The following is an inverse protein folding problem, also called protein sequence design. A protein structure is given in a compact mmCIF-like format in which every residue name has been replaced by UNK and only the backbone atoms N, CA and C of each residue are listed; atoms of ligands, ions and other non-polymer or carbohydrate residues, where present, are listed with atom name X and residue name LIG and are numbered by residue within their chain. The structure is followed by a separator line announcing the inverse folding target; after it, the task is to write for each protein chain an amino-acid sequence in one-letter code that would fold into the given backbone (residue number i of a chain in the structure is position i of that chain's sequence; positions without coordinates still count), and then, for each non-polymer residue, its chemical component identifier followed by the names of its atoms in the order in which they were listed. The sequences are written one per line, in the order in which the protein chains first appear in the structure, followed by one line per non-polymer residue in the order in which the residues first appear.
data_IF_738378279396
#
_entry.id   IF_738378279396
#
_cell.length_a   1.000
_cell.length_b   1.000
_cell.length_c   1.000
_cell.angle_alpha   90.00
_cell.angle_beta   90.00
_cell.angle_gamma   90.00
#
_symmetry.space_group_name_H-M   'P 1'
#
loop_
_entity.id
_entity.type
_entity.pdbx_description
1 polymer ?
#
# COMPACT_ATOMS: atom_id res chain seq x y z
N UNK A 1 -77.10 3.72 21.99
CA UNK A 1 -76.19 3.47 21.04
C UNK A 1 -74.86 3.87 21.15
N UNK A 2 -74.07 3.75 21.37
CA UNK A 2 -72.55 4.35 20.85
C UNK A 2 -71.86 2.93 20.67
N UNK A 3 -71.37 2.76 19.40
CA UNK A 3 -70.76 1.39 18.90
C UNK A 3 -69.31 1.84 19.19
N UNK A 4 -68.29 1.03 19.55
CA UNK A 4 -67.07 0.95 20.38
C UNK A 4 -66.35 0.62 19.03
N UNK A 5 -65.14 0.38 19.37
CA UNK A 5 -63.92 -0.42 18.85
C UNK A 5 -63.80 0.16 17.33
N UNK A 6 -61.93 0.17 16.83
CA UNK A 6 -61.24 -0.28 17.35
C UNK A 6 -60.47 -0.57 16.19
N UNK A 7 -59.98 0.29 15.70
CA UNK A 7 -58.13 -0.47 14.64
C UNK A 7 -57.37 0.72 14.93
N UNK A 8 -56.38 -0.12 16.15
CA UNK A 8 -54.73 -0.25 16.17
C UNK A 8 -54.38 0.89 15.91
N UNK A 9 -54.03 1.75 16.86
CA UNK A 9 -52.46 2.49 17.39
C UNK A 9 -51.99 1.58 18.12
N UNK A 10 -51.35 0.41 16.92
CA UNK A 10 -50.31 -0.31 17.78
C UNK A 10 -48.95 -0.38 16.69
N UNK A 11 -48.42 1.28 17.24
CA UNK A 11 -46.88 1.45 16.86
C UNK A 11 -46.67 2.02 17.85
N UNK A 12 -45.27 1.83 18.25
CA UNK A 12 -44.53 2.47 19.26
C UNK A 12 -44.16 1.96 20.39
N UNK A 13 -44.05 1.05 20.41
CA UNK A 13 -43.22 0.04 21.55
C UNK A 13 -42.16 -0.89 20.86
N UNK A 14 -42.36 -1.41 20.08
CA UNK A 14 -41.78 -2.13 19.45
C UNK A 14 -40.22 -1.59 18.57
N UNK A 15 -41.28 -0.58 17.67
CA UNK A 15 -40.61 -0.04 16.19
C UNK A 15 -39.56 1.10 16.98
N UNK A 16 -39.61 1.85 17.94
CA UNK A 16 -38.30 2.70 18.23
C UNK A 16 -37.24 1.70 18.72
N UNK A 17 -37.49 0.51 19.15
CA UNK A 17 -36.53 -0.17 20.05
C UNK A 17 -35.69 -0.87 18.33
N UNK A 18 -36.70 -1.18 17.33
CA UNK A 18 -36.31 -1.89 16.01
C UNK A 18 -35.61 -0.90 15.19
N UNK A 19 -36.16 0.45 15.39
CA UNK A 19 -35.40 1.48 14.63
C UNK A 19 -34.13 2.23 14.87
N UNK A 20 -33.91 1.95 16.33
CA UNK A 20 -32.36 2.30 17.04
C UNK A 20 -31.50 1.01 16.60
N UNK A 21 -31.87 -0.33 16.65
CA UNK A 21 -31.00 -1.26 16.33
C UNK A 21 -30.79 -1.47 14.83
N UNK A 22 -31.45 -1.33 13.95
CA UNK A 22 -31.40 -0.66 12.64
C UNK A 22 -30.32 0.17 12.48
N UNK A 23 -30.35 1.16 13.10
CA UNK A 23 -29.72 2.21 12.82
C UNK A 23 -28.40 1.71 13.61
N UNK A 24 -28.08 1.36 14.55
CA UNK A 24 -27.06 0.60 15.28
C UNK A 24 -26.33 0.06 14.27
N UNK A 25 -27.15 -1.12 13.66
CA UNK A 25 -26.85 -2.35 12.77
C UNK A 25 -26.22 -1.63 11.18
N UNK A 26 -26.97 -0.40 10.86
CA UNK A 26 -26.05 0.41 9.90
C UNK A 26 -25.07 1.38 9.77
N UNK A 27 -24.78 1.67 11.42
CA UNK A 27 -23.37 2.53 11.40
C UNK A 27 -22.56 1.19 11.87
N UNK A 28 -22.82 0.28 12.27
CA UNK A 28 -21.75 -0.84 12.63
C UNK A 28 -20.83 -1.27 11.37
N UNK A 29 -22.34 -1.62 10.53
CA UNK A 29 -21.20 -2.01 9.15
C UNK A 29 -21.31 -0.69 8.13
N UNK A 30 -20.75 0.61 8.42
CA UNK A 30 -20.88 1.74 7.60
C UNK A 30 -19.45 2.16 8.48
N UNK A 31 -19.21 1.80 9.75
CA UNK A 31 -17.22 1.48 9.78
C UNK A 31 -16.85 0.56 10.00
N UNK A 32 -17.43 -0.61 10.01
CA UNK A 32 -16.75 -1.65 9.51
C UNK A 32 -16.09 -1.67 7.85
N UNK A 33 -17.27 -1.09 6.63
CA UNK A 33 -16.51 -0.63 5.55
C UNK A 33 -15.44 0.00 5.43
N UNK A 34 -15.69 1.25 5.91
CA UNK A 34 -14.72 2.42 6.17
C UNK A 34 -13.38 1.67 7.01
N UNK A 35 -13.40 1.34 8.08
CA UNK A 35 -12.19 0.37 8.78
C UNK A 35 -11.62 -0.83 7.63
N UNK A 36 -12.68 -1.61 6.79
CA UNK A 36 -11.89 -2.28 5.54
C UNK A 36 -11.34 -1.58 4.63
N UNK A 37 -12.12 -0.59 4.04
CA UNK A 37 -10.94 0.33 3.37
C UNK A 37 -9.40 1.26 3.48
N UNK A 38 -9.94 1.39 4.91
CA UNK A 38 -8.38 1.95 5.65
C UNK A 38 -7.08 1.18 5.84
N UNK A 39 -7.87 -0.13 6.18
CA UNK A 39 -7.19 -1.27 5.83
C UNK A 39 -6.41 -1.56 4.68
N UNK A 40 -6.98 -1.71 3.62
CA UNK A 40 -6.72 -1.96 2.23
C UNK A 40 -5.65 -0.76 1.69
N UNK A 41 -6.19 0.08 2.00
CA UNK A 41 -5.36 1.69 2.02
C UNK A 41 -4.28 2.00 2.69
N UNK A 42 -3.88 1.26 3.94
CA UNK A 42 -2.34 1.52 3.89
C UNK A 42 -1.37 -0.10 3.53
N UNK A 43 -1.86 -0.71 3.10
CA UNK A 43 -1.18 -1.55 2.44
C UNK A 43 -1.13 -1.56 1.15
N UNK A 44 -1.99 -1.20 0.27
CA UNK A 44 -1.52 -0.22 -1.28
C UNK A 44 -0.76 0.71 -1.07
N UNK A 45 -0.76 1.82 -0.21
CA UNK A 45 0.31 2.64 -0.14
C UNK A 45 1.93 2.27 0.23
N UNK A 46 1.74 1.35 0.77
CA UNK A 46 3.38 0.58 1.63
C UNK A 46 3.55 0.05 -0.11
N UNK A 47 2.99 -0.52 -0.70
CA UNK A 47 3.46 -1.38 -1.91
C UNK A 47 3.93 -0.44 -2.84
N UNK A 48 3.01 0.78 -2.81
CA UNK A 48 3.38 2.05 -4.04
C UNK A 48 4.93 2.80 -3.13
N UNK A 49 4.73 2.71 -2.47
CA UNK A 49 6.40 3.35 -1.89
C UNK A 49 7.31 2.60 -1.51
N UNK A 50 7.14 1.62 -1.18
CA UNK A 50 8.26 0.21 -1.47
C UNK A 50 8.53 0.38 -3.11
N UNK A 51 7.96 0.53 -4.60
CA UNK A 51 8.43 0.54 -5.63
C UNK A 51 8.84 1.37 -5.91
N UNK A 52 8.29 3.03 -5.53
CA UNK A 52 8.84 3.88 -5.42
C UNK A 52 10.08 3.94 -5.28
N UNK A 53 11.05 3.80 -3.86
CA UNK A 53 11.68 3.42 -3.21
C UNK A 53 12.72 2.63 -4.39
N UNK A 54 12.73 1.79 -4.74
CA UNK A 54 13.11 1.12 -5.83
C UNK A 54 13.50 1.66 -6.95
N UNK A 55 12.90 2.09 -7.76
CA UNK A 55 12.55 3.37 -8.86
C UNK A 55 13.89 4.37 -8.56
N UNK A 56 13.62 5.17 -7.09
CA UNK A 56 14.40 6.43 -7.65
C UNK A 56 15.88 5.83 -7.31
N UNK A 57 16.03 4.87 -6.12
CA UNK A 57 17.45 3.95 -6.14
C UNK A 57 17.75 3.57 -7.20
N UNK A 58 17.35 2.57 -8.17
CA UNK A 58 17.82 2.61 -9.38
C UNK A 58 18.26 3.68 -10.56
N UNK A 59 17.50 4.67 -10.62
CA UNK A 59 17.63 5.88 -11.13
C UNK A 59 18.99 6.87 -10.61
N UNK A 60 19.41 6.74 -9.05
CA UNK A 60 20.63 7.38 -8.33
C UNK A 60 21.72 6.34 -8.82
N UNK A 61 21.71 5.31 -8.91
CA UNK A 61 22.43 4.47 -8.53
C UNK A 61 22.99 4.36 -10.25
N UNK A 62 22.05 4.13 -11.84
CA UNK A 62 22.32 4.73 -12.85
C UNK A 62 22.97 6.25 -12.96
N UNK A 63 22.90 6.95 -12.30
CA UNK A 63 23.18 8.16 -12.52
C UNK A 63 24.41 8.70 -12.17
N UNK A 64 24.82 7.82 -10.77
CA UNK A 64 26.57 7.38 -10.86
C UNK A 64 27.21 6.58 -11.27
N UNK A 65 27.01 5.46 -12.06
CA UNK A 65 27.78 4.80 -12.67
C UNK A 65 29.35 5.03 -12.93
N UNK A 66 28.67 6.73 -13.47
CA UNK A 66 30.12 6.99 -14.03
C UNK A 66 31.20 7.16 -13.53
N UNK A 67 30.79 7.38 -12.07
CA UNK A 67 32.08 7.73 -10.95
C UNK A 67 32.56 5.86 -10.32
N UNK A 68 31.70 4.92 -10.79
CA UNK A 68 32.11 3.80 -10.55
C UNK A 68 30.81 2.35 -10.01
N UNK A 69 30.55 1.20 -10.20
CA UNK A 69 29.55 0.46 -9.57
C UNK A 69 29.71 0.47 -7.79
N UNK A 70 30.53 0.64 -7.18
CA UNK A 70 30.82 0.88 -5.57
C UNK A 70 29.91 2.12 -5.66
N UNK A 71 30.42 3.60 -6.25
CA UNK A 71 29.65 4.96 -5.88
C UNK A 71 27.82 4.36 -6.33
N UNK A 72 27.63 3.79 -7.28
CA UNK A 72 26.25 3.73 -7.25
C UNK A 72 25.31 3.39 -6.37
N UNK A 73 26.48 1.74 -5.54
CA UNK A 73 25.12 0.80 -4.62
C UNK A 73 25.19 2.08 -3.41
N UNK A 74 26.84 2.68 -2.98
CA UNK A 74 27.14 3.35 -1.74
C UNK A 74 25.68 4.54 -1.97
N UNK A 75 25.25 5.08 -3.11
CA UNK A 75 23.91 6.09 -3.04
C UNK A 75 22.26 4.78 -2.85
N UNK A 76 22.67 4.07 -3.32
CA UNK A 76 21.47 3.39 -2.86
C UNK A 76 20.95 2.73 -1.40
N UNK A 77 22.34 2.90 -0.84
CA UNK A 77 22.11 2.94 0.68
C UNK A 77 21.75 3.95 0.94
N UNK A 78 22.12 5.06 0.71
CA UNK A 78 22.06 6.34 1.29
C UNK A 78 19.57 6.79 0.94
N UNK A 79 20.06 6.03 -0.52
CA UNK A 79 18.41 6.53 -0.51
C UNK A 79 17.49 5.37 0.12
N UNK A 80 18.08 4.52 0.63
CA UNK A 80 17.28 3.64 1.10
C UNK A 80 16.84 3.71 2.65
N UNK A 81 18.24 4.51 3.58
CA UNK A 81 18.12 4.97 4.92
C UNK A 81 16.98 6.43 4.48
N UNK A 82 17.03 7.31 3.89
CA UNK A 82 16.03 7.99 3.58
C UNK A 82 14.66 7.84 3.78
N UNK A 83 14.77 6.21 2.92
CA UNK A 83 13.32 5.78 2.37
C UNK A 83 12.80 5.16 3.11
N UNK A 84 13.75 4.80 4.95
CA UNK A 84 12.99 3.96 5.34
C UNK A 84 12.73 2.67 4.56
N UNK A 85 13.50 1.87 4.18
CA UNK A 85 13.97 0.90 3.16
C UNK A 85 14.78 0.14 3.55
N UNK A 86 15.19 -1.62 3.06
CA UNK A 86 16.71 -2.02 3.43
C UNK A 86 16.99 -2.42 2.17
N UNK A 87 18.34 -2.32 1.50
CA UNK A 87 18.86 -2.76 0.54
C UNK A 87 18.66 -3.94 0.65
N UNK A 88 18.09 -5.09 -0.20
CA UNK A 88 18.73 -5.93 -0.68
C UNK A 88 19.37 -7.04 -1.36
N UNK A 89 19.57 -6.60 -2.37
CA UNK A 89 20.52 -6.31 -3.42
C UNK A 89 20.91 -5.04 -4.13
N UNK A 90 22.12 -4.56 -4.85
CA UNK A 90 22.57 -4.00 -5.76
C UNK A 90 23.32 -4.72 -7.16
N UNK A 91 22.70 -5.06 -7.93
CA UNK A 91 23.82 -5.41 -8.96
C UNK A 91 23.72 -4.41 -10.06
N UNK A 92 25.12 -4.14 -10.44
CA UNK A 92 25.11 -3.66 -11.70
C UNK A 92 26.58 -4.66 -12.86
N UNK A 93 25.72 -4.39 -14.10
CA UNK A 93 25.98 -5.19 -15.41
C UNK A 93 25.72 -4.08 -16.21
N UNK A 94 26.94 -3.76 -16.47
CA UNK A 94 27.53 -2.93 -17.63
C UNK A 94 27.62 -1.58 -17.12
N UNK A 95 26.45 -0.91 -18.08
CA UNK A 95 25.51 0.20 -17.71
C UNK A 95 24.24 0.22 -17.37
N UNK A 96 23.89 -1.08 -16.75
CA UNK A 96 22.50 -1.54 -15.88
C UNK A 96 22.68 -1.89 -14.62
N UNK A 97 21.76 -1.05 -13.89
CA UNK A 97 21.46 -1.50 -12.40
C UNK A 97 20.09 -1.94 -12.28
N UNK A 98 20.10 -3.12 -11.30
CA UNK A 98 19.09 -3.59 -10.69
C UNK A 98 18.59 -3.40 -9.35
N UNK A 99 18.57 -2.66 -8.62
CA UNK A 99 18.35 -2.73 -7.31
C UNK A 99 16.89 -3.39 -6.63
N UNK A 100 16.94 -4.13 -5.64
CA UNK A 100 15.88 -4.86 -5.14
C UNK A 100 16.16 -4.43 -3.04
N UNK A 101 15.05 -3.56 -2.63
CA UNK A 101 14.54 -2.94 -1.60
C UNK A 101 13.53 -4.06 -0.97
N UNK A 102 13.46 -3.75 0.67
CA UNK A 102 12.38 -4.38 1.23
C UNK A 102 12.27 -3.32 2.24
N UNK A 103 10.81 -3.64 2.63
CA UNK A 103 10.21 -3.18 3.66
C UNK A 103 9.62 -3.85 4.79
N UNK A 104 9.59 -3.71 6.21
CA UNK A 104 9.35 -4.57 6.96
C UNK A 104 8.03 -3.40 7.59
N UNK A 105 6.59 -4.07 7.17
CA UNK A 105 5.45 -3.27 7.47
C UNK A 105 4.98 -3.95 8.42
N UNK A 106 4.53 -3.24 9.74
CA UNK A 106 3.36 -3.76 10.73
C UNK A 106 2.05 -3.69 10.27
N UNK A 107 1.08 -4.65 9.97
CA UNK A 107 -0.13 -4.89 9.58
C UNK A 107 -0.81 -4.98 10.30
N UNK A 108 -0.79 -4.33 11.81
CA UNK A 108 -1.78 -4.42 13.09
C UNK A 108 -2.00 -5.98 13.36
N UNK A 109 -3.19 -6.53 13.23
CA UNK A 109 -3.26 -7.53 13.60
C UNK A 109 -2.89 -8.94 13.02
N UNK A 110 -2.51 -8.54 12.31
CA UNK A 110 -2.09 -9.21 10.65
C UNK A 110 -0.49 -9.75 11.21
N UNK A 111 0.09 -8.99 11.81
CA UNK A 111 1.67 -8.86 12.48
C UNK A 111 2.43 -8.38 11.32
N UNK A 112 3.86 -8.55 11.58
CA UNK A 112 4.67 -8.19 10.60
C UNK A 112 5.08 -8.74 9.02
N UNK A 113 4.76 -8.16 8.08
CA UNK A 113 4.96 -8.31 6.76
C UNK A 113 6.20 -7.77 6.12
N UNK A 114 6.63 -8.94 5.16
CA UNK A 114 8.40 -8.13 4.63
C UNK A 114 7.42 -7.76 3.19
N UNK A 115 7.24 -6.70 2.82
CA UNK A 115 7.07 -6.04 1.04
C UNK A 115 8.72 -6.27 0.38
N UNK A 116 8.65 -6.84 -0.82
CA UNK A 116 9.48 -7.03 -1.76
C UNK A 116 9.46 -6.06 -3.11
N UNK A 117 10.48 -5.17 -3.82
CA UNK A 117 10.23 -4.66 -4.92
C UNK A 117 11.80 -4.77 -5.62
N UNK A 118 11.48 -4.49 -6.82
CA UNK A 118 13.01 -4.27 -7.52
C UNK A 118 12.53 -3.75 -8.78
N UNK A 119 13.48 -2.74 -9.29
CA UNK A 119 14.01 -1.66 -10.11
C UNK A 119 15.00 -1.80 -10.82
N UNK A 120 15.02 -2.09 -11.93
CA UNK A 120 16.33 -1.60 -12.95
C UNK A 120 16.13 -0.56 -13.73
N UNK A 121 17.29 0.30 -14.11
CA UNK A 121 17.50 1.33 -14.53
C UNK A 121 18.97 1.14 -15.68
N UNK A 122 18.38 0.89 -16.90
CA UNK A 122 19.86 1.22 -17.98
C UNK A 122 19.07 1.42 -19.34
N UNK A 123 20.38 1.43 -20.12
CA UNK A 123 20.12 2.88 -21.30
C UNK A 123 19.18 2.18 -22.30
N UNK A 124 18.08 2.88 -22.83
CA UNK A 124 17.37 2.37 -23.93
C UNK A 124 17.85 1.86 -24.70
N UNK A 125 17.47 0.06 -24.74
CA UNK A 125 17.75 -0.96 -25.92
C UNK A 125 17.17 -0.18 -27.44
N UNK A 126 18.11 0.55 -28.19
CA UNK A 126 17.37 0.37 -29.37
C UNK A 126 16.86 -0.59 -29.76
N UNK A 127 15.40 -0.69 -30.42
CA UNK A 127 14.91 -1.67 -31.01
C UNK A 127 15.32 -1.64 -32.22
N UNK A 128 16.19 -2.85 -32.34
CA UNK A 128 16.98 -3.49 -33.70
C UNK A 128 18.61 -2.67 -34.03
N UNK A 129 19.54 -3.71 -33.97
CA UNK A 129 20.45 -4.14 -34.69
C UNK A 129 20.54 -5.58 -34.65
N UNK A 130 19.69 -6.18 -35.65
CA UNK A 130 20.07 -7.68 -36.04
C UNK A 130 21.50 -7.33 -36.87
N UNK A 131 22.14 -8.85 -36.61
CA UNK A 131 23.57 -9.34 -37.38
C UNK A 131 23.92 -8.95 -38.20
#
# INVERSE_FOLDING_TARGET
MRGGDGHLSAVGRGDDGIATVTACLVLAGLLAATLLIAHIGTVVVTRHRVQAAADLSALAAAGELAAGADTGCGRVDALARRMRVRVHACEVAEWDVTVTVTATVTAGPLGTRVVRATARAGPATEPGEPP
#
